data_IF_966877752811
#
_entry.id   IF_966877752811
#
_cell.length_a   1.000
_cell.length_b   1.000
_cell.length_c   1.000
_cell.angle_alpha   90.00
_cell.angle_beta   90.00
_cell.angle_gamma   90.00
#
_symmetry.space_group_name_H-M   'P 1'
#
loop_
_entity.id
_entity.type
_entity.pdbx_description
1 polymer ?
#
# COMPACT_ATOMS: atom_id res chain seq x y z
N UNK A 1 -1.80 9.00 6.44
CA UNK A 1 -2.35 9.69 6.55
C UNK A 1 -1.80 9.82 4.81
N UNK A 2 -2.71 10.01 3.42
CA UNK A 2 -1.68 10.36 2.13
C UNK A 2 -2.42 11.72 2.10
N UNK A 3 -1.71 12.74 1.09
CA UNK A 3 -1.45 14.44 0.79
C UNK A 3 -1.02 14.56 -0.15
N UNK A 4 -1.04 15.92 -0.35
CA UNK A 4 0.00 16.39 -1.21
C UNK A 4 0.46 17.60 -1.14
N UNK A 5 2.11 17.81 -1.37
CA UNK A 5 2.33 19.45 -0.91
C UNK A 5 1.67 20.30 -1.81
N UNK A 6 0.65 21.38 -1.28
CA UNK A 6 0.38 22.55 -1.96
C UNK A 6 0.98 24.07 -1.43
N UNK A 7 2.01 24.94 -2.16
CA UNK A 7 2.14 26.04 -2.16
C UNK A 7 3.29 25.76 -0.48
N UNK A 8 3.76 24.87 -0.76
CA UNK A 8 4.48 24.36 0.78
C UNK A 8 3.94 24.00 1.55
N UNK A 9 2.59 24.02 1.98
CA UNK A 9 2.04 22.74 3.23
C UNK A 9 1.84 21.60 2.35
N UNK A 10 1.59 20.69 3.41
CA UNK A 10 1.57 19.16 3.33
C UNK A 10 -0.16 19.20 3.63
N UNK A 11 -1.12 19.17 2.44
CA UNK A 11 -2.55 19.15 2.89
C UNK A 11 -2.97 17.34 2.82
N UNK A 12 -3.75 17.26 3.90
CA UNK A 12 -4.22 16.01 3.75
C UNK A 12 -5.25 15.66 3.19
N UNK A 13 -5.65 14.75 2.24
CA UNK A 13 -6.54 14.59 1.58
C UNK A 13 -7.36 13.07 1.90
N UNK A 14 -6.74 11.73 2.14
CA UNK A 14 -7.24 10.61 2.86
C UNK A 14 -6.69 10.08 3.88
N UNK A 15 -7.62 9.39 4.67
CA UNK A 15 -6.68 8.39 5.71
C UNK A 15 -6.91 7.65 4.83
N UNK A 16 -5.61 6.36 5.41
CA UNK A 16 -6.06 4.69 4.96
C UNK A 16 -5.45 3.78 6.01
N UNK A 17 -6.88 2.63 6.20
CA UNK A 17 -6.46 1.63 7.32
C UNK A 17 -6.36 0.45 6.07
N UNK A 18 -5.27 -0.40 6.97
CA UNK A 18 -4.67 -1.46 6.08
C UNK A 18 -5.25 -2.91 7.57
N UNK A 19 -5.77 -3.33 7.07
CA UNK A 19 -6.71 -4.51 7.57
C UNK A 19 -5.60 -5.71 7.02
N UNK A 20 -5.54 -6.70 7.78
CA UNK A 20 -4.80 -8.03 7.73
C UNK A 20 -5.90 -9.12 8.41
N UNK A 21 -6.03 -9.80 7.48
CA UNK A 21 -6.95 -11.67 8.26
C UNK A 21 -6.57 -11.63 9.37
N UNK A 22 -6.58 -12.40 10.65
CA UNK A 22 -7.12 -12.68 11.82
C UNK A 22 -5.68 -14.04 11.53
N UNK A 23 -5.61 -14.65 10.50
CA UNK A 23 -4.44 -16.07 10.53
C UNK A 23 -3.74 -14.86 9.60
N UNK A 24 -3.21 -13.46 9.59
CA UNK A 24 -1.56 -13.08 9.06
C UNK A 24 -0.94 -13.32 10.81
N UNK A 25 -1.49 -13.11 11.58
CA UNK A 25 -0.56 -13.32 12.95
C UNK A 25 -0.45 -14.76 13.16
N UNK A 26 -0.59 -15.67 12.75
CA UNK A 26 0.07 -17.42 12.70
C UNK A 26 0.94 -17.24 11.53
N UNK A 27 0.69 -16.51 10.40
CA UNK A 27 1.49 -16.55 9.12
C UNK A 27 2.89 -15.82 9.36
N UNK A 28 2.74 -14.99 9.94
CA UNK A 28 3.60 -13.84 10.50
C UNK A 28 4.76 -14.07 11.57
N UNK A 29 4.25 -14.39 12.62
CA UNK A 29 4.96 -14.75 13.55
C UNK A 29 5.94 -16.01 13.14
N UNK A 30 5.90 -16.59 12.45
CA UNK A 30 6.86 -17.74 12.25
C UNK A 30 8.10 -17.59 12.00
N UNK A 31 8.15 -16.10 11.27
CA UNK A 31 9.70 -15.01 11.16
C UNK A 31 9.80 -13.99 11.70
N UNK A 32 9.12 -13.30 12.21
CA UNK A 32 9.13 -12.21 12.81
C UNK A 32 8.88 -11.76 14.46
N UNK A 33 8.37 -13.07 14.86
CA UNK A 33 8.33 -13.09 16.44
C UNK A 33 9.71 -12.85 17.15
N UNK A 34 8.96 -12.01 18.53
CA UNK A 34 10.23 -11.63 19.30
C UNK A 34 10.98 -10.50 18.85
N UNK A 35 10.73 -9.92 17.27
CA UNK A 35 11.23 -8.75 17.13
C UNK A 35 10.61 -7.28 17.60
N UNK A 36 11.22 -6.62 17.40
CA UNK A 36 10.86 -5.36 18.24
C UNK A 36 10.87 -4.38 17.04
N UNK A 37 9.59 -3.46 17.77
CA UNK A 37 8.72 -2.65 16.51
C UNK A 37 9.92 -1.95 15.58
N UNK A 38 11.29 -1.10 16.46
CA UNK A 38 12.24 -0.87 15.81
C UNK A 38 12.97 -1.74 14.62
N UNK A 39 13.15 -3.01 15.10
CA UNK A 39 13.91 -4.02 14.14
C UNK A 39 12.73 -3.96 12.46
N UNK A 40 11.25 -4.13 12.80
CA UNK A 40 10.35 -4.41 12.02
C UNK A 40 10.26 -3.46 11.41
N UNK A 41 10.14 -2.07 11.67
CA UNK A 41 10.11 -1.12 11.49
C UNK A 41 11.12 -0.58 9.49
N UNK A 42 12.47 -1.02 10.38
CA UNK A 42 13.24 -1.33 9.27
C UNK A 42 13.76 -2.15 8.19
N UNK A 43 12.73 -3.20 8.08
CA UNK A 43 12.58 -4.34 7.53
C UNK A 43 12.11 -4.22 6.93
N UNK A 44 12.34 -4.26 4.89
CA UNK A 44 11.58 -4.17 4.05
C UNK A 44 11.14 -5.55 3.61
N UNK A 45 12.01 -6.54 4.32
CA UNK A 45 11.10 -7.94 4.33
C UNK A 45 10.13 -8.54 5.20
N UNK A 46 10.02 -7.48 6.01
CA UNK A 46 8.52 -7.99 7.10
C UNK A 46 7.62 -7.07 6.13
N UNK A 47 7.58 -6.05 5.64
CA UNK A 47 6.99 -5.44 4.77
C UNK A 47 6.03 -6.38 3.62
N UNK A 48 7.28 -6.95 2.81
CA UNK A 48 6.87 -8.08 1.69
C UNK A 48 6.72 -8.77 2.05
N UNK A 49 7.02 -9.47 3.16
CA UNK A 49 6.06 -10.34 3.98
C UNK A 49 4.19 -10.64 4.22
N UNK A 50 4.18 -9.03 4.60
CA UNK A 50 3.12 -8.61 4.70
C UNK A 50 2.17 -8.26 3.52
N UNK A 51 2.81 -7.77 2.27
CA UNK A 51 2.35 -7.93 1.43
C UNK A 51 1.77 -9.49 0.25
N UNK A 52 2.69 -10.10 0.41
CA UNK A 52 2.55 -11.51 -0.18
C UNK A 52 2.05 -12.29 0.42
N UNK A 53 2.46 -12.42 2.01
CA UNK A 53 1.79 -13.31 2.34
C UNK A 53 0.24 -13.94 2.41
N UNK A 54 0.11 -15.15 2.63
CA UNK A 54 -0.95 -16.14 2.63
C UNK A 54 -2.71 -16.08 3.15
N UNK A 55 -2.57 -14.50 3.31
CA UNK A 55 -3.85 -13.82 3.81
C UNK A 55 -4.71 -12.55 3.39
N UNK A 56 -5.50 -12.54 3.38
CA UNK A 56 -6.43 -11.35 2.96
C UNK A 56 -6.10 -10.24 3.35
N UNK A 57 -6.17 -8.91 2.88
CA UNK A 57 -5.76 -7.12 3.06
C UNK A 57 -7.23 -7.01 3.05
N UNK A 58 -7.66 -5.66 3.54
CA UNK A 58 -8.51 -5.28 3.33
C UNK A 58 -8.09 -3.84 3.53
N UNK A 59 -8.19 -3.11 2.28
CA UNK A 59 -7.53 -1.48 2.43
C UNK A 59 -8.90 -0.66 2.09
N UNK A 60 -9.02 0.28 3.28
CA UNK A 60 -9.98 1.54 3.62
C UNK A 60 -9.51 2.71 3.36
N UNK A 61 -9.24 3.23 2.23
CA UNK A 61 -9.49 4.21 1.87
C UNK A 61 -10.97 5.69 1.99
N UNK A 62 -10.48 6.25 3.60
CA UNK A 62 -11.62 7.47 3.44
C UNK A 62 -11.05 8.69 3.43
N UNK A 63 -11.85 9.84 2.76
CA UNK A 63 -11.56 11.12 1.84
C UNK A 63 -11.83 11.73 3.12
N UNK A 64 -10.72 12.65 3.64
CA UNK A 64 -10.63 14.13 4.55
C UNK A 64 -11.15 15.18 4.05
N UNK A 65 -10.95 15.13 2.80
CA UNK A 65 -11.23 16.36 1.65
C UNK A 65 -11.67 15.60 0.66
N UNK A 66 -12.47 16.79 -0.53
CA UNK A 66 -13.46 16.04 -1.59
C UNK A 66 -12.42 15.88 -2.79
N UNK A 67 -11.98 14.68 -3.08
CA UNK A 67 -11.46 14.45 -4.09
C UNK A 67 -11.77 13.59 -5.25
N UNK A 68 -11.62 14.32 -5.97
CA UNK A 68 -12.33 13.79 -7.84
C UNK A 68 -12.17 12.01 -8.07
N UNK A 69 -12.69 11.08 -8.35
CA UNK A 69 -12.67 9.60 -8.35
C UNK A 69 -11.48 9.71 -9.19
N UNK A 70 -11.60 10.34 -10.49
CA UNK A 70 -10.61 10.36 -11.74
C UNK A 70 -8.80 10.68 -10.98
N UNK A 71 -8.90 12.05 -9.84
CA UNK A 71 -7.97 12.46 -9.29
C UNK A 71 -7.13 11.54 -8.38
N UNK A 72 -7.95 10.47 -7.79
CA UNK A 72 -7.60 9.31 -6.69
C UNK A 72 -6.99 8.58 -7.64
N UNK A 73 -7.53 8.01 -8.38
CA UNK A 73 -7.35 6.65 -9.65
C UNK A 73 -5.81 7.14 -10.54
N UNK A 74 -5.55 8.46 -10.68
CA UNK A 74 -5.04 8.35 -11.40
C UNK A 74 -3.19 8.85 -10.32
N UNK A 75 -3.62 8.93 -9.43
CA UNK A 75 -2.08 9.01 -8.56
C UNK A 75 -1.90 7.18 -8.47
N UNK A 76 -2.86 6.74 -7.87
CA UNK A 76 -2.98 5.28 -7.39
C UNK A 76 -2.39 4.53 -8.49
N UNK A 77 -3.27 4.79 -9.75
CA UNK A 77 -2.37 3.98 -10.81
C UNK A 77 -0.87 4.47 -11.74
N UNK A 78 -0.74 5.38 -11.39
CA UNK A 78 1.05 5.97 -11.75
C UNK A 78 1.83 5.27 -10.94
N UNK A 79 1.50 4.94 -9.31
CA UNK A 79 2.49 4.38 -8.82
C UNK A 79 2.50 2.71 -9.12
N UNK A 80 1.15 2.37 -9.15
CA UNK A 80 1.02 0.73 -9.82
C UNK A 80 1.43 0.63 -10.48
N UNK A 81 1.69 1.17 -11.96
CA UNK A 81 2.30 1.34 -13.15
C UNK A 81 3.74 1.24 -12.61
N UNK A 82 4.39 2.17 -12.21
CA UNK A 82 5.73 2.28 -11.81
C UNK A 82 6.26 1.38 -10.94
N UNK A 83 5.96 0.88 -9.99
CA UNK A 83 6.30 -0.53 -9.58
C UNK A 83 6.19 -1.58 -10.27
N UNK A 84 5.24 -2.07 -11.35
CA UNK A 84 5.11 -2.67 -11.77
C UNK A 84 6.37 -3.10 -13.47
N UNK A 85 6.62 -1.93 -13.55
CA UNK A 85 7.35 -1.32 -14.47
C UNK A 85 8.80 -1.51 -13.60
N UNK A 86 9.29 -1.37 -12.61
CA UNK A 86 10.33 -1.46 -12.40
C UNK A 86 11.32 -2.87 -11.57
N UNK A 87 9.75 -3.26 -11.30
CA UNK A 87 9.98 -5.01 -11.45
C UNK A 87 9.87 -5.99 -12.33
N UNK A 88 10.09 -5.16 -13.88
CA UNK A 88 9.58 -5.77 -15.18
C UNK A 88 8.53 -6.42 -15.28
N UNK A 89 7.79 -6.48 -14.51
CA UNK A 89 6.15 -7.13 -14.20
C UNK A 89 5.19 -6.36 -15.42
N UNK A 90 5.31 -5.04 -16.04
CA UNK A 90 4.40 -4.40 -16.56
C UNK A 90 4.11 -5.09 -17.99
N UNK A 91 3.18 -5.69 -18.30
CA UNK A 91 2.97 -6.24 -20.09
C UNK A 91 1.50 -5.57 -19.88
N UNK A 92 1.04 -6.21 -21.19
CA UNK A 92 -0.88 -6.43 -21.57
C UNK A 92 -1.53 -6.52 -20.49
N UNK A 93 -1.35 -7.36 -19.87
CA UNK A 93 -2.36 -7.97 -19.09
C UNK A 93 -2.58 -6.82 -17.85
N UNK A 94 -1.42 -6.39 -17.30
CA UNK A 94 -1.22 -5.28 -16.19
C UNK A 94 -1.56 -4.16 -17.24
N UNK A 95 -1.71 -3.46 -18.03
CA UNK A 95 -2.13 -2.54 -19.19
C UNK A 95 -3.42 -2.52 -18.62
N UNK A 96 -4.36 -3.73 -19.39
CA UNK A 96 -6.23 -3.46 -19.33
C UNK A 96 -6.26 -4.10 -17.65
N UNK A 97 -5.85 -4.56 -16.79
CA UNK A 97 -6.01 -4.38 -15.46
C UNK A 97 -5.85 -3.05 -14.97
N UNK A 98 -5.58 -1.90 -15.10
CA UNK A 98 -5.17 -0.49 -14.77
C UNK A 98 -6.36 0.08 -15.40
N UNK A 99 -6.61 0.00 -17.11
CA UNK A 99 -7.89 0.92 -17.40
C UNK A 99 -8.91 -0.05 -16.86
#
# INVERSE_FOLDING_TARGET
>A
VRGLDIDGEFVKFTGLGVYLEEKAVESLTLKWKDKTSAELFESLDFYRDIIKGPFEKFIRGTKVRTLEGTEYVRKVSENCINHMKSEGTYGDEEEKAIQ
#
